data_IF_423193070293
#
_entry.id   IF_423193070293
#
_cell.length_a   1.000
_cell.length_b   1.000
_cell.length_c   1.000
_cell.angle_alpha   90.00
_cell.angle_beta   90.00
_cell.angle_gamma   90.00
#
_symmetry.space_group_name_H-M   'P 1'
#
loop_
_entity.id
_entity.type
_entity.pdbx_description
1 polymer ?
#
# COMPACT_ATOMS: atom_id res chain seq x y z
N UNK A 1 13.31 18.77 9.11
CA UNK A 1 13.00 17.96 9.89
C UNK A 1 12.71 16.19 9.45
N UNK A 2 13.70 15.21 9.87
CA UNK A 2 13.32 13.78 9.40
C UNK A 2 11.72 13.38 10.43
N UNK A 3 10.91 13.49 9.73
CA UNK A 3 9.68 13.15 10.38
C UNK A 3 10.01 11.58 11.10
N UNK A 4 10.49 10.73 10.56
CA UNK A 4 10.86 9.28 10.78
C UNK A 4 12.11 9.00 11.18
N UNK A 5 12.84 9.49 11.98
CA UNK A 5 13.68 8.80 12.64
C UNK A 5 14.36 7.81 12.53
N UNK A 6 13.82 6.65 11.99
CA UNK A 6 14.33 5.31 11.79
C UNK A 6 12.97 4.77 10.55
N UNK A 7 13.52 5.11 9.44
CA UNK A 7 13.00 5.34 8.12
C UNK A 7 14.12 4.48 7.55
N UNK A 8 13.23 3.63 6.85
CA UNK A 8 14.07 2.61 5.57
C UNK A 8 12.69 2.40 4.47
N UNK A 9 13.87 2.19 3.52
CA UNK A 9 13.49 2.46 2.14
C UNK A 9 13.60 0.87 1.69
N UNK A 10 12.63 -0.45 1.61
CA UNK A 10 13.07 -1.51 0.98
C UNK A 10 13.18 -1.48 -0.32
N UNK A 11 14.14 -1.78 -1.55
CA UNK A 11 14.44 -2.08 -2.22
C UNK A 11 13.65 -3.37 -2.54
N UNK A 12 12.57 -3.54 -3.27
CA UNK A 12 11.89 -4.57 -3.97
C UNK A 12 11.60 -4.97 -5.16
N UNK A 13 11.55 -3.84 -6.26
CA UNK A 13 11.25 -3.73 -7.51
C UNK A 13 12.49 -4.93 -8.16
N UNK A 14 12.79 -5.29 -8.24
CA UNK A 14 13.76 -6.57 -9.15
C UNK A 14 13.25 -7.80 -8.67
N UNK A 15 12.14 -8.04 -7.70
CA UNK A 15 11.64 -8.99 -7.26
C UNK A 15 9.92 -8.77 -7.45
N UNK A 16 9.60 -8.05 -7.85
CA UNK A 16 7.85 -7.60 -7.35
C UNK A 16 7.81 -7.64 -8.96
N UNK A 17 8.08 -6.87 -9.73
CA UNK A 17 8.15 -6.13 -11.33
C UNK A 17 7.78 -7.43 -12.07
N UNK A 18 9.48 -7.99 -12.29
CA UNK A 18 9.32 -9.42 -13.02
C UNK A 18 8.09 -10.33 -13.36
N UNK A 19 7.67 -10.17 -11.89
CA UNK A 19 6.40 -11.36 -11.36
C UNK A 19 4.89 -10.94 -12.61
N UNK A 20 5.16 -9.86 -13.08
CA UNK A 20 3.97 -9.25 -13.65
C UNK A 20 3.67 -8.95 -15.12
N UNK A 21 5.27 -9.70 -15.86
CA UNK A 21 5.03 -9.95 -17.14
C UNK A 21 4.06 -11.08 -17.47
N UNK A 22 3.10 -10.77 -18.82
CA UNK A 22 2.76 -11.56 -19.34
C UNK A 22 1.12 -11.23 -19.02
N UNK A 23 1.17 -10.93 -17.54
CA UNK A 23 -0.58 -10.84 -17.09
C UNK A 23 -1.56 -10.09 -17.51
N UNK A 24 -2.55 -10.25 -17.98
CA UNK A 24 -3.64 -9.66 -18.12
C UNK A 24 -4.80 -9.20 -17.38
N UNK A 25 -4.56 -10.50 -16.47
CA UNK A 25 -6.02 -9.97 -15.45
C UNK A 25 -5.88 -9.26 -13.96
N UNK A 26 -6.72 -8.15 -14.37
CA UNK A 26 -6.55 -7.53 -13.00
C UNK A 26 -6.76 -8.45 -11.49
N UNK A 27 -7.62 -9.40 -11.21
CA UNK A 27 -7.50 -10.21 -10.45
C UNK A 27 -6.31 -10.85 -10.15
N UNK A 28 -5.36 -11.63 -11.27
CA UNK A 28 -3.99 -12.33 -11.24
C UNK A 28 -2.99 -11.35 -10.44
N UNK A 29 -3.44 -10.10 -11.23
CA UNK A 29 -2.11 -9.22 -10.50
C UNK A 29 -2.52 -8.93 -9.24
N UNK A 30 -3.63 -8.41 -8.37
CA UNK A 30 -4.07 -8.49 -7.40
C UNK A 30 -3.31 -9.75 -6.54
N UNK A 31 -3.36 -10.61 -6.57
CA UNK A 31 -3.49 -11.66 -5.89
C UNK A 31 -1.84 -12.17 -6.03
N UNK A 32 -0.90 -11.73 -7.13
CA UNK A 32 0.81 -11.80 -7.44
C UNK A 32 1.02 -10.24 -5.62
N UNK A 33 0.12 -9.39 -6.40
CA UNK A 33 0.89 -8.24 -5.73
C UNK A 33 0.36 -8.79 -3.92
N UNK A 34 -0.84 -9.12 -3.58
CA UNK A 34 -0.67 -9.24 -2.34
C UNK A 34 -0.05 -10.44 -1.53
N UNK A 35 0.35 -11.87 -2.39
CA UNK A 35 1.36 -12.59 -2.12
C UNK A 35 2.77 -12.35 -2.07
N UNK A 36 3.39 -11.39 -3.07
CA UNK A 36 4.44 -10.51 -3.01
C UNK A 36 4.82 -9.61 -1.70
N UNK A 37 3.84 -9.05 -1.82
CA UNK A 37 4.13 -7.96 -0.64
C UNK A 37 4.07 -8.67 1.00
N UNK A 38 2.99 -10.28 1.20
CA UNK A 38 3.75 -10.51 2.31
C UNK A 38 4.89 -11.12 2.85
N UNK A 39 5.36 -12.12 1.30
CA UNK A 39 6.70 -12.59 1.50
C UNK A 39 8.04 -11.38 1.74
N UNK A 40 7.66 -10.13 1.03
CA UNK A 40 8.89 -9.48 1.23
C UNK A 40 8.42 -8.56 2.27
N UNK A 41 7.92 -8.62 2.84
CA UNK A 41 7.42 -8.06 4.00
C UNK A 41 7.62 -8.73 5.45
N UNK A 42 8.00 -10.28 5.41
CA UNK A 42 7.92 -11.22 6.39
C UNK A 42 9.31 -11.61 6.23
N UNK A 43 10.19 -11.46 5.30
CA UNK A 43 11.70 -11.47 4.55
C UNK A 43 11.99 -10.59 5.74
N UNK A 44 11.42 -9.06 5.42
CA UNK A 44 12.60 -8.27 6.20
C UNK A 44 11.61 -7.64 7.79
N UNK A 45 10.66 -8.47 8.25
CA UNK A 45 10.17 -8.40 9.87
C UNK A 45 11.39 -9.47 10.23
N UNK A 46 11.37 -10.64 10.11
CA UNK A 46 11.70 -11.41 10.47
C UNK A 46 13.84 -10.94 10.68
N UNK A 47 14.52 -9.89 10.22
CA UNK A 47 15.88 -9.50 10.59
C UNK A 47 15.44 -8.03 11.65
N UNK A 48 14.42 -7.89 11.81
CA UNK A 48 14.28 -6.99 12.69
C UNK A 48 13.81 -7.47 13.72
N UNK A 49 13.79 -8.48 13.78
CA UNK A 49 13.24 -9.30 15.35
C UNK A 49 12.34 -8.80 16.63
N UNK A 50 11.21 -8.05 15.86
CA UNK A 50 10.17 -7.46 16.47
C UNK A 50 8.56 -8.57 17.03
N UNK A 51 8.32 -8.10 18.12
CA UNK A 51 7.00 -9.06 18.67
C UNK A 51 5.91 -8.43 18.15
N UNK A 52 5.82 -6.98 17.11
CA UNK A 52 4.42 -6.52 16.74
C UNK A 52 5.07 -5.17 15.49
N UNK A 53 3.15 -5.72 15.02
CA UNK A 53 3.79 -4.32 13.63
C UNK A 53 2.13 -3.60 14.17
N UNK A 54 2.05 -2.18 13.64
CA UNK A 54 1.28 -1.24 14.08
C UNK A 54 0.86 -1.45 12.10
N UNK A 55 -0.65 -1.67 12.29
CA UNK A 55 -1.32 -1.58 11.11
C UNK A 55 -2.26 -0.27 11.10
N UNK A 56 -2.30 0.57 9.99
CA UNK A 56 -3.22 1.40 9.96
C UNK A 56 -5.34 1.45 9.47
N UNK A 57 -5.33 0.07 9.64
CA UNK A 57 -6.90 -0.30 9.81
C UNK A 57 -7.63 0.56 10.51
N UNK A 58 -8.88 0.96 9.58
CA UNK A 58 -10.01 1.67 9.75
C UNK A 58 -11.35 1.30 9.79
N UNK A 59 -12.36 2.04 10.46
CA UNK A 59 -13.61 1.31 10.37
C UNK A 59 -14.02 0.64 9.84
N UNK A 60 -14.05 1.70 8.65
CA UNK A 60 -14.27 1.24 6.92
C UNK A 60 -13.75 -0.06 6.38
N UNK A 61 -12.62 0.05 6.81
CA UNK A 61 -12.04 -1.60 6.10
C UNK A 61 -12.51 -2.89 6.80
N UNK A 62 -12.65 -2.52 8.22
CA UNK A 62 -13.72 -3.64 8.82
C UNK A 62 -15.05 -3.71 8.51
N UNK A 63 -15.84 -3.24 8.32
CA UNK A 63 -16.99 -3.41 7.77
C UNK A 63 -17.06 -4.12 6.19
N UNK A 64 -16.22 -3.43 4.86
CA UNK A 64 -15.78 -3.74 3.85
C UNK A 64 -15.28 -5.68 3.91
N UNK A 65 -14.45 -5.63 4.97
CA UNK A 65 -14.27 -7.09 5.23
C UNK A 65 -15.70 -8.01 5.69
N UNK A 66 -16.45 -7.63 6.14
CA UNK A 66 -17.47 -8.19 6.87
C UNK A 66 -18.59 -8.63 5.43
N UNK A 67 -18.54 -7.95 4.79
CA UNK A 67 -19.24 -7.65 3.40
C UNK A 67 -18.52 -8.74 2.18
N UNK A 68 -17.59 -9.40 2.60
CA UNK A 68 -16.90 -10.23 1.70
C UNK A 68 -15.95 -9.41 0.44
N UNK A 69 -16.01 -7.71 0.67
CA UNK A 69 -15.10 -7.51 -0.20
C UNK A 69 -13.80 -6.94 0.10
N UNK A 70 -13.13 -8.50 0.28
CA UNK A 70 -11.35 -8.73 0.88
C UNK A 70 -10.58 -8.25 -0.08
N UNK A 71 -10.75 -8.04 -1.57
CA UNK A 71 -9.48 -7.64 -2.87
C UNK A 71 -9.40 -6.54 -2.74
N UNK A 72 -9.42 -5.76 -1.82
CA UNK A 72 -9.58 -4.42 -2.55
C UNK A 72 -8.48 -3.34 -1.38
N UNK A 73 -8.59 -3.88 0.03
CA UNK A 73 -8.13 -3.38 1.12
C UNK A 73 -6.93 -4.99 1.50
N UNK A 74 -5.35 -4.48 1.60
CA UNK A 74 -4.91 -5.39 2.23
C UNK A 74 -4.86 -5.41 3.66
N UNK A 75 -5.88 -5.87 4.43
CA UNK A 75 -6.45 -6.46 5.66
C UNK A 75 -6.19 -7.83 6.11
N UNK A 76 -5.85 -8.28 6.70
CA UNK A 76 -5.82 -9.61 7.06
C UNK A 76 -4.55 -10.00 6.74
N UNK A 77 -3.55 -9.22 6.45
CA UNK A 77 -2.22 -10.36 5.91
C UNK A 77 -1.31 -10.95 6.88
N UNK A 78 -0.94 -12.18 6.58
CA UNK A 78 -0.57 -13.16 7.76
C UNK A 78 1.09 -12.68 7.60
N UNK A 79 1.59 -11.77 8.97
CA UNK A 79 2.86 -11.29 9.22
C UNK A 79 2.99 -12.38 10.07
N UNK A 80 4.90 -12.30 10.25
CA UNK A 80 5.00 -13.04 11.36
C UNK A 80 5.25 -12.29 12.85
N UNK A 81 4.15 -11.39 13.19
CA UNK A 81 4.62 -11.08 14.50
C UNK A 81 2.89 -10.30 14.64
N UNK A 82 2.83 -10.45 15.86
CA UNK A 82 1.51 -9.53 16.66
C UNK A 82 0.89 -8.44 15.90
N UNK A 83 -0.42 -8.17 15.56
CA UNK A 83 -1.04 -7.00 14.66
C UNK A 83 -1.19 -5.70 15.55
N UNK A 84 -1.00 -4.61 15.87
CA UNK A 84 -1.84 -3.66 16.30
C UNK A 84 -2.52 -2.42 15.97
N UNK A 85 -3.66 -2.36 15.88
CA UNK A 85 -4.67 -1.54 14.90
C UNK A 85 -5.38 -0.31 15.46
N UNK A 86 -4.40 0.59 15.68
CA UNK A 86 -4.55 2.24 17.36
C UNK A 86 -5.85 2.61 16.62
N UNK A 87 -5.89 2.45 15.01
CA UNK A 87 -6.87 3.35 14.09
C UNK A 87 -8.51 2.77 13.88
N UNK A 88 -8.62 1.54 14.53
CA UNK A 88 -9.59 0.47 13.72
C UNK A 88 -10.71 1.01 14.19
N UNK A 89 -10.81 1.89 15.17
CA UNK A 89 -12.14 2.66 15.84
C UNK A 89 -13.07 3.79 14.67
N UNK A 90 -11.86 4.37 14.03
CA UNK A 90 -11.97 5.63 13.47
C UNK A 90 -12.07 5.75 11.87
N UNK A 91 -12.78 6.65 11.40
CA UNK A 91 -12.95 6.83 10.18
C UNK A 91 -11.70 8.11 9.33
N UNK A 92 -11.92 7.80 8.52
CA UNK A 92 -10.90 8.97 7.15
C UNK A 92 -10.96 10.62 7.76
N UNK A 93 -12.26 10.73 8.33
CA UNK A 93 -11.73 12.45 8.83
C UNK A 93 -11.38 12.49 10.00
N UNK A 94 -11.64 11.08 10.67
CA UNK A 94 -11.46 11.28 12.27
C UNK A 94 -9.57 10.79 12.24
N UNK A 95 -9.13 10.15 11.37
CA UNK A 95 -7.78 9.74 11.35
C UNK A 95 -6.64 11.33 10.81
N UNK A 96 -8.04 11.88 9.36
CA UNK A 96 -6.97 13.62 9.55
C UNK A 96 -6.86 13.98 10.52
N UNK A 97 -8.07 14.31 11.72
CA UNK A 97 -7.54 15.60 12.74
C UNK A 97 -6.85 14.49 13.50
N UNK A 98 -6.27 13.06 13.80
CA UNK A 98 -5.07 12.51 14.31
C UNK A 98 -4.17 12.91 13.46
N UNK A 99 -4.20 13.13 12.36
CA UNK A 99 -2.73 13.64 11.60
C UNK A 99 -1.99 15.31 11.99
N UNK A 100 -3.50 15.84 11.66
CA UNK A 100 -3.04 17.26 11.92
C UNK A 100 -2.45 17.45 13.78
N UNK A 101 -3.10 16.84 14.38
CA UNK A 101 -2.80 17.15 16.24
C UNK A 101 -1.16 16.45 16.26
N UNK A 102 -0.98 14.92 15.68
CA UNK A 102 0.57 15.25 15.79
C UNK A 102 1.46 16.10 14.92
N UNK A 103 1.41 16.68 13.87
CA UNK A 103 1.83 17.55 13.34
C UNK A 103 2.43 16.97 11.91
N UNK A 104 1.59 16.14 11.24
CA UNK A 104 1.88 15.20 10.17
C UNK A 104 1.70 16.63 9.32
N UNK A 105 2.63 16.84 7.93
CA UNK A 105 2.31 17.71 7.55
C UNK A 105 1.04 17.88 6.60
N UNK A 106 0.75 18.44 6.35
CA UNK A 106 -1.07 18.44 4.91
C UNK A 106 -0.78 17.90 4.11
N UNK A 107 0.43 18.25 3.41
CA UNK A 107 0.69 17.38 1.81
C UNK A 107 0.66 15.48 2.07
N UNK A 108 0.88 15.04 3.52
CA UNK A 108 0.78 13.62 3.60
C UNK A 108 -0.98 13.69 4.05
N UNK A 109 -1.91 14.24 4.87
CA UNK A 109 -2.44 13.98 5.47
C UNK A 109 -3.50 14.06 4.36
N UNK A 110 -3.55 14.88 3.65
CA UNK A 110 -4.70 15.63 2.23
C UNK A 110 -4.32 14.40 0.98
N UNK A 111 -3.08 13.84 0.88
CA UNK A 111 -2.94 12.85 -0.23
C UNK A 111 -4.01 12.13 -0.69
N UNK A 112 -4.18 12.24 -2.19
CA UNK A 112 -4.99 11.56 -2.82
C UNK A 112 -4.69 9.71 -2.32
N UNK A 113 -5.58 8.79 -2.32
CA UNK A 113 -5.69 7.69 -2.08
C UNK A 113 -5.40 7.19 -3.19
N UNK A 114 -3.87 6.03 -2.81
CA UNK A 114 -3.19 5.07 -3.72
C UNK A 114 -3.65 4.10 -3.79
N UNK A 115 -4.01 2.88 -4.35
CA UNK A 115 -4.39 1.67 -4.35
C UNK A 115 -2.89 0.97 -4.32
N UNK A 116 -2.78 -0.39 -3.47
CA UNK A 116 -1.96 -1.05 -3.05
C UNK A 116 -1.20 -1.48 -4.12
N UNK A 117 -1.64 -1.74 -5.07
CA UNK A 117 -1.11 -2.53 -6.25
C UNK A 117 -0.42 -1.23 -7.10
N UNK A 118 -0.80 -0.31 -6.62
CA UNK A 118 -0.58 1.26 -7.21
C UNK A 118 -0.50 1.20 -9.08
N UNK A 119 0.33 1.30 -10.03
CA UNK A 119 0.22 1.34 -11.15
C UNK A 119 0.61 0.23 -11.63
N UNK A 120 0.95 -1.18 -11.09
CA UNK A 120 1.00 -2.25 -12.04
C UNK A 120 -0.41 -2.94 -12.22
N UNK A 121 -1.54 -2.00 -11.59
CA UNK A 121 -2.94 -2.34 -11.71
C UNK A 121 -2.99 -1.17 -13.09
N UNK A 122 -2.70 -0.03 -12.90
CA UNK A 122 -3.20 0.90 -14.20
C UNK A 122 -2.68 0.48 -15.67
N UNK A 123 -1.74 -0.53 -15.48
CA UNK A 123 -0.94 -0.76 -16.93
C UNK A 123 -2.57 -2.20 -17.88
N UNK A 124 -3.24 -1.47 -18.59
CA UNK A 124 -4.49 -1.77 -19.45
C UNK A 124 -3.20 -3.39 -20.70
N UNK A 125 -4.07 -3.95 -20.03
CA UNK A 125 -4.05 -5.46 -20.78
C UNK A 125 -2.46 -6.15 -20.47
N UNK A 126 -1.90 -6.97 -20.97
CA UNK A 126 -0.86 -7.10 -21.14
C UNK A 126 0.27 -6.61 -20.45
N UNK A 127 0.81 -7.05 -19.04
CA UNK A 127 2.17 -6.11 -18.70
C UNK A 127 2.90 -6.51 -19.50
N UNK A 128 3.53 -4.57 -19.05
CA UNK A 128 5.32 -4.86 -19.46
C UNK A 128 5.83 -3.82 -18.75
N UNK A 129 7.01 -3.75 -18.48
CA UNK A 129 7.90 -2.56 -17.74
C UNK A 129 7.90 -1.52 -19.05
N UNK A 130 7.83 -1.20 -20.22
CA UNK A 130 7.69 -0.18 -20.69
C UNK A 130 6.12 0.11 -20.06
N UNK A 131 5.26 -0.02 -20.92
CA UNK A 131 3.75 0.01 -20.16
C UNK A 131 4.10 0.93 -18.68
N UNK A 132 4.67 0.45 -17.83
CA UNK A 132 4.72 0.44 -16.66
C UNK A 132 5.40 2.02 -16.36
N UNK A 133 6.34 2.11 -17.14
CA UNK A 133 7.17 3.31 -17.36
C UNK A 133 6.36 4.49 -17.51
N UNK A 134 5.55 4.32 -19.08
CA UNK A 134 4.80 5.24 -19.97
C UNK A 134 3.20 5.63 -18.44
N UNK A 135 3.00 4.67 -18.00
CA UNK A 135 1.72 4.60 -16.81
C UNK A 135 2.39 5.78 -15.69
N UNK A 136 3.85 5.57 -15.32
CA UNK A 136 4.30 6.46 -14.46
C UNK A 136 4.07 7.62 -15.09
N UNK A 137 5.31 8.16 -16.05
CA UNK A 137 5.28 9.58 -16.79
C UNK A 137 3.82 10.25 -16.73
N UNK A 138 3.08 9.58 -17.26
CA UNK A 138 1.50 9.92 -17.37
C UNK A 138 1.20 10.37 -16.02
N UNK A 139 1.21 9.59 -15.20
CA UNK A 139 0.81 10.18 -13.72
C UNK A 139 1.38 11.40 -13.08
N UNK A 140 3.01 11.54 -13.34
CA UNK A 140 3.19 12.01 -12.57
C UNK A 140 2.74 13.77 -13.15
N UNK A 141 3.15 13.85 -14.44
CA UNK A 141 2.46 15.10 -15.47
C UNK A 141 0.49 14.89 -15.06
N UNK A 142 -0.02 14.63 -15.29
CA UNK A 142 -1.19 14.52 -14.13
C UNK A 142 -1.47 15.46 -12.86
N UNK A 143 -0.81 14.67 -12.21
CA UNK A 143 -0.63 15.15 -10.71
C UNK A 143 0.21 16.36 -10.99
N UNK A 144 1.10 17.13 -11.13
CA UNK A 144 1.57 18.15 -11.24
C UNK A 144 0.65 19.15 -12.14
N UNK A 145 -0.67 18.53 -12.99
CA UNK A 145 -1.22 19.46 -13.42
C UNK A 145 -2.86 20.21 -12.58
N UNK A 146 -2.74 18.74 -11.61
CA UNK A 146 -4.33 18.76 -10.46
C UNK A 146 -3.65 19.34 -9.13
N UNK A 147 -2.20 19.36 -9.10
CA UNK A 147 -1.67 20.49 -7.74
C UNK A 147 -1.67 21.81 -8.25
#
# INVERSE_FOLDING_TARGET
>A
MSYFSNFRVLGTEGVVVPRFTGIIDGGVKREIFRKLYVLTSNKYLAQINTDWIADGTIAPDIVMTDEKRQMQHNIDLPYCAGKLEPLASLYKPHVRRVARHIGLPEEFAMRIPCPGPAQLLRVGGEFNENKLRIAQMATDVVEQMVE
#
